data_IF_008616253440
#
_entry.id   IF_008616253440
#
_cell.length_a   1.000
_cell.length_b   1.000
_cell.length_c   1.000
_cell.angle_alpha   90.00
_cell.angle_beta   90.00
_cell.angle_gamma   90.00
#
_symmetry.space_group_name_H-M   'P 1'
#
loop_
_entity.id
_entity.type
_entity.pdbx_description
1 polymer ?
#
# COMPACT_ATOMS: atom_id res chain seq x y z
N UNK A 1 13.95 6.41 -0.93
CA UNK A 1 14.05 5.92 0.55
C UNK A 1 14.05 4.65 0.96
N UNK A 2 13.83 3.85 0.34
CA UNK A 2 13.82 2.41 0.31
C UNK A 2 15.86 2.72 0.19
N UNK A 3 16.18 2.67 -0.63
CA UNK A 3 17.70 2.77 -0.72
C UNK A 3 18.44 3.27 0.57
N UNK A 4 17.87 4.36 1.74
CA UNK A 4 18.43 4.48 2.28
C UNK A 4 18.62 3.69 3.60
N UNK A 5 17.22 3.09 3.54
CA UNK A 5 16.57 1.58 4.63
C UNK A 5 17.42 0.88 4.33
N UNK A 6 17.60 0.20 3.51
CA UNK A 6 18.55 -1.07 2.77
C UNK A 6 20.11 -0.59 3.05
N UNK A 7 20.59 0.67 3.24
CA UNK A 7 21.76 1.39 3.65
C UNK A 7 21.95 1.28 5.06
N UNK A 8 20.97 1.71 5.66
CA UNK A 8 21.15 1.46 7.27
C UNK A 8 21.15 -0.13 7.80
N UNK A 9 20.48 -0.92 6.84
CA UNK A 9 20.42 -2.01 7.40
C UNK A 9 21.86 -2.98 7.35
N UNK A 10 22.50 -2.55 6.22
CA UNK A 10 23.60 -3.15 5.87
C UNK A 10 24.73 -2.82 6.68
N UNK A 11 24.40 -1.41 7.62
CA UNK A 11 25.49 -0.78 8.40
C UNK A 11 25.25 -1.16 9.65
N UNK A 12 23.70 -1.85 10.22
CA UNK A 12 23.51 -2.74 11.38
C UNK A 12 23.70 -4.30 11.67
N UNK A 13 24.86 -4.15 10.27
CA UNK A 13 24.59 -5.69 10.48
C UNK A 13 23.88 -6.89 9.78
N UNK A 14 22.78 -6.53 8.94
CA UNK A 14 21.47 -7.57 8.66
C UNK A 14 22.35 -8.43 7.53
N UNK A 15 21.83 -9.73 7.66
CA UNK A 15 22.25 -10.50 6.65
C UNK A 15 21.36 -10.32 5.70
N UNK A 16 20.39 -10.36 5.80
CA UNK A 16 19.22 -9.78 4.81
C UNK A 16 18.29 -9.03 5.06
N UNK A 17 17.91 -7.74 4.21
CA UNK A 17 16.64 -6.94 4.61
C UNK A 17 15.83 -6.72 3.22
N UNK A 18 14.48 -6.83 3.43
CA UNK A 18 13.67 -6.25 2.59
C UNK A 18 12.63 -4.79 2.99
N UNK A 19 12.34 -4.09 1.81
CA UNK A 19 11.74 -2.67 1.89
C UNK A 19 10.68 -2.88 1.39
N UNK A 20 9.39 -2.56 1.84
CA UNK A 20 8.27 -2.05 0.92
C UNK A 20 7.95 -0.61 1.14
N UNK A 21 7.37 0.08 0.02
CA UNK A 21 7.28 1.40 0.49
C UNK A 21 6.06 2.16 -0.15
N UNK A 22 4.58 2.37 0.49
CA UNK A 22 3.49 2.50 -0.56
C UNK A 22 3.53 4.01 0.11
N UNK A 23 1.94 4.79 -1.06
CA UNK A 23 1.44 5.91 -0.90
C UNK A 23 0.82 5.23 -1.01
N UNK A 24 -0.34 6.37 -1.07
CA UNK A 24 -1.99 6.34 -1.33
C UNK A 24 -2.98 6.92 -1.01
N UNK A 25 -3.41 7.94 -2.22
CA UNK A 25 -4.80 8.92 -1.33
C UNK A 25 -6.00 7.76 -2.40
N UNK A 26 -6.97 8.60 -1.91
CA UNK A 26 -8.92 8.35 -2.21
C UNK A 26 -9.51 9.46 -1.84
N UNK A 27 -10.70 8.86 -2.05
CA UNK A 27 -11.98 9.44 -2.02
C UNK A 27 -12.98 8.89 -2.07
N UNK A 28 -14.01 8.83 -1.19
CA UNK A 28 -15.37 7.59 -1.41
C UNK A 28 -16.68 8.80 -1.09
N UNK A 29 -17.25 8.71 -1.74
CA UNK A 29 -18.75 9.36 -1.61
C UNK A 29 -19.61 8.47 -1.95
N UNK A 30 -20.81 8.69 -1.23
CA UNK A 30 -22.00 7.86 -0.70
C UNK A 30 -23.12 8.52 -0.78
N UNK A 31 -24.06 8.33 -1.54
CA UNK A 31 -25.61 9.11 -1.24
C UNK A 31 -26.47 7.58 -0.88
N UNK A 32 -27.43 8.00 0.01
CA UNK A 32 -28.18 7.59 0.81
C UNK A 32 -29.73 7.91 1.29
N UNK A 33 -30.33 7.44 0.51
CA UNK A 33 -31.90 7.67 0.40
C UNK A 33 -31.52 9.54 -0.25
N UNK A 34 -31.01 9.40 -1.21
CA UNK A 34 -30.99 11.13 -1.74
C UNK A 34 -30.18 11.81 -1.12
N UNK A 35 -29.38 11.77 0.09
CA UNK A 35 -29.21 12.50 1.17
C UNK A 35 -27.40 12.06 0.59
N UNK A 36 -26.04 13.02 0.65
CA UNK A 36 -24.56 12.89 0.40
C UNK A 36 -24.53 12.41 1.87
N UNK A 37 -23.93 11.51 2.12
CA UNK A 37 -23.35 11.24 3.39
C UNK A 37 -21.93 11.60 3.48
N UNK A 38 -20.70 12.42 4.91
CA UNK A 38 -19.94 12.68 4.42
C UNK A 38 -18.74 12.12 3.92
N UNK A 39 -18.29 12.93 3.34
CA UNK A 39 -17.45 12.48 1.82
C UNK A 39 -16.13 12.47 2.99
N UNK A 40 -15.29 11.32 2.46
CA UNK A 40 -14.23 10.69 3.06
C UNK A 40 -13.05 10.83 2.16
N UNK A 41 -11.85 11.55 2.43
CA UNK A 41 -10.68 11.75 2.45
C UNK A 41 -9.68 11.01 2.55
N UNK A 42 -8.74 10.16 1.86
CA UNK A 42 -7.72 9.55 2.67
C UNK A 42 -6.38 9.68 2.08
N UNK A 43 -5.30 9.48 2.56
CA UNK A 43 -4.27 9.86 2.31
C UNK A 43 -3.08 8.95 3.36
N UNK A 44 -2.49 7.98 2.49
CA UNK A 44 -1.40 7.25 3.66
C UNK A 44 -0.39 7.02 3.02
N UNK A 45 0.53 6.68 3.65
CA UNK A 45 1.89 6.72 3.33
C UNK A 45 2.79 5.62 4.33
N UNK A 46 3.85 4.93 3.91
CA UNK A 46 4.52 3.99 5.26
C UNK A 46 5.79 2.96 4.65
N UNK A 47 6.39 2.81 5.22
CA UNK A 47 7.30 1.92 4.88
C UNK A 47 7.74 0.71 6.27
N UNK A 48 7.57 -0.19 4.96
CA UNK A 48 7.52 -1.61 6.56
C UNK A 48 9.19 -2.07 5.96
N UNK A 49 10.00 -2.60 7.27
CA UNK A 49 11.40 -3.17 7.34
C UNK A 49 11.61 -4.16 7.83
N UNK A 50 11.73 -5.28 7.08
CA UNK A 50 11.93 -7.00 7.44
C UNK A 50 13.81 -6.82 7.55
N UNK A 51 13.95 -7.34 8.78
CA UNK A 51 15.37 -7.42 8.75
C UNK A 51 15.68 -9.22 9.05
N UNK A 52 16.27 -9.97 8.68
CA UNK A 52 16.89 -11.11 8.77
C UNK A 52 17.94 -10.79 9.39
N UNK A 53 18.12 -11.48 10.34
CA UNK A 53 20.03 -11.63 11.31
C UNK A 53 20.23 -13.42 11.52
N UNK A 54 20.78 -13.66 10.50
CA UNK A 54 20.52 -15.41 10.22
C UNK A 54 19.05 -15.85 9.69
N UNK A 55 18.47 -16.39 10.91
CA UNK A 55 17.49 -16.91 10.76
C UNK A 55 16.45 -16.45 11.99
N UNK A 56 16.70 -15.19 12.52
CA UNK A 56 16.15 -14.39 13.36
C UNK A 56 15.23 -13.41 12.53
N UNK A 57 14.25 -12.88 12.16
CA UNK A 57 13.06 -12.44 11.56
C UNK A 57 12.38 -11.13 12.48
N UNK A 58 13.02 -9.97 12.03
CA UNK A 58 12.59 -8.54 12.70
C UNK A 58 11.57 -7.89 11.84
N UNK A 59 10.46 -7.16 12.31
CA UNK A 59 9.79 -6.36 11.03
C UNK A 59 9.39 -5.26 11.66
N UNK A 60 9.41 -4.09 11.20
CA UNK A 60 9.40 -2.29 12.15
C UNK A 60 8.75 -2.13 10.66
N UNK A 61 7.78 -0.79 11.01
CA UNK A 61 7.03 0.44 10.41
C UNK A 61 7.50 1.51 10.54
N UNK A 62 7.23 2.46 9.55
CA UNK A 62 6.71 3.94 10.14
C UNK A 62 6.02 4.53 8.54
N UNK A 63 5.37 5.51 9.15
CA UNK A 63 4.68 7.04 8.21
C UNK A 63 5.71 7.38 7.99
N UNK A 64 6.70 8.06 8.71
CA UNK A 64 7.24 8.83 8.88
C UNK A 64 8.59 8.39 7.65
N UNK A 65 8.64 9.60 7.08
CA UNK A 65 9.97 9.04 5.63
C UNK A 65 11.25 10.30 5.82
N UNK A 66 11.19 10.73 7.52
CA UNK A 66 12.28 11.51 7.70
C UNK A 66 13.61 10.34 7.83
N UNK A 67 14.57 10.90 7.94
CA UNK A 67 15.97 10.11 7.93
C UNK A 67 16.32 9.50 9.13
N UNK A 68 15.52 10.22 10.29
CA UNK A 68 16.16 9.73 11.87
C UNK A 68 14.80 8.96 12.08
N UNK A 69 13.40 9.05 11.50
CA UNK A 69 12.55 7.87 11.60
C UNK A 69 12.78 6.32 10.98
N UNK A 70 13.45 6.91 9.86
CA UNK A 70 13.95 5.55 8.89
C UNK A 70 15.17 4.56 9.62
N UNK A 71 16.25 5.39 10.10
CA UNK A 71 17.09 4.97 10.81
C UNK A 71 16.70 3.71 12.57
N UNK A 72 15.50 5.03 13.06
CA UNK A 72 15.26 4.28 14.11
C UNK A 72 14.23 3.20 13.61
N UNK A 73 13.74 2.75 12.50
CA UNK A 73 12.88 1.83 11.99
C UNK A 73 13.36 0.67 12.01
N UNK A 74 14.67 0.65 11.01
CA UNK A 74 15.58 -0.49 10.81
C UNK A 74 16.05 -0.75 11.94
N UNK A 75 16.42 -0.01 13.14
CA UNK A 75 17.17 -0.10 14.69
C UNK A 75 16.15 -1.00 15.49
N UNK A 76 14.84 -0.80 15.05
CA UNK A 76 13.54 -1.22 15.98
C UNK A 76 13.72 -3.07 15.22
N UNK A 77 13.75 -2.82 13.88
CA UNK A 77 13.34 -4.22 13.37
C UNK A 77 14.58 -5.40 13.90
N UNK A 78 15.74 -4.71 13.95
CA UNK A 78 17.09 -5.43 14.11
C UNK A 78 16.71 -5.77 15.74
N UNK A 79 16.35 -5.00 16.25
CA UNK A 79 16.33 -4.87 17.85
C UNK A 79 15.44 -6.39 18.32
N UNK A 80 14.07 -6.00 16.99
CA UNK A 80 13.16 -7.25 17.58
C UNK A 80 13.59 -9.03 16.90
N UNK A 81 14.45 -8.53 15.55
CA UNK A 81 15.15 -10.13 15.19
C UNK A 81 15.74 -10.87 16.27
N UNK A 82 16.90 -9.74 16.84
CA UNK A 82 17.67 -10.20 18.35
C UNK A 82 17.18 -10.91 18.87
N UNK A 83 15.48 -11.07 19.28
CA UNK A 83 14.93 -11.71 20.35
C UNK A 83 14.18 -12.35 19.68
N UNK A 84 13.86 -12.76 18.92
CA UNK A 84 12.88 -13.79 18.18
C UNK A 84 13.75 -14.74 17.97
N UNK A 85 12.56 -15.76 17.67
CA UNK A 85 13.70 -17.52 18.13
C UNK A 85 13.69 -17.73 16.44
N UNK A 86 15.04 -18.41 16.06
CA UNK A 86 15.45 -19.14 14.45
C UNK A 86 14.42 -19.51 14.31
N UNK A 87 14.26 -19.36 13.11
CA UNK A 87 13.04 -20.07 12.27
C UNK A 87 13.85 -20.57 11.04
N UNK A 88 14.40 -22.01 10.71
CA UNK A 88 15.13 -21.89 9.49
C UNK A 88 14.63 -21.75 8.54
N UNK A 89 13.40 -21.83 8.12
CA UNK A 89 12.91 -21.28 6.89
C UNK A 89 12.26 -19.20 7.02
N UNK A 90 13.27 -18.83 7.64
CA UNK A 90 13.31 -17.25 7.61
C UNK A 90 14.41 -16.59 6.95
N UNK A 91 14.21 -15.35 6.15
CA UNK A 91 15.11 -15.22 5.13
C UNK A 91 14.50 -14.78 3.70
N UNK A 92 15.25 -14.31 2.90
CA UNK A 92 15.50 -13.80 1.57
C UNK A 92 15.26 -15.25 0.78
N UNK A 93 14.34 -15.09 0.01
CA UNK A 93 14.39 -16.28 -1.37
C UNK A 93 16.00 -16.92 -1.51
N UNK A 94 16.14 -17.61 -2.24
CA UNK A 94 17.30 -18.15 -2.75
C UNK A 94 17.60 -17.02 -4.17
N UNK A 95 18.84 -16.35 -4.42
CA UNK A 95 19.75 -15.59 -5.23
C UNK A 95 18.73 -16.32 -6.76
N UNK A 96 18.85 -17.93 -6.79
CA UNK A 96 17.87 -18.38 -8.07
C UNK A 96 16.45 -18.04 -8.12
N UNK A 97 15.95 -17.60 -7.53
CA UNK A 97 14.55 -17.08 -7.21
C UNK A 97 13.71 -15.97 -7.48
N UNK A 98 15.20 -14.79 -6.92
CA UNK A 98 14.65 -13.53 -6.88
C UNK A 98 14.71 -12.62 -8.27
N UNK A 99 13.71 -11.96 -8.68
CA UNK A 99 13.97 -11.15 -9.81
C UNK A 99 14.77 -10.43 -9.82
N UNK A 100 15.45 -10.99 -11.54
CA UNK A 100 16.64 -10.17 -12.08
C UNK A 100 16.48 -8.66 -12.14
N UNK A 101 17.81 -8.31 -11.63
CA UNK A 101 17.81 -6.95 -11.43
C UNK A 101 17.91 -6.26 -12.90
N UNK A 102 18.71 -6.61 -14.03
CA UNK A 102 18.42 -6.36 -15.54
C UNK A 102 17.50 -6.78 -16.13
N UNK A 103 16.37 -7.62 -15.69
CA UNK A 103 15.32 -7.76 -16.41
C UNK A 103 14.56 -6.75 -16.71
N UNK A 104 14.09 -6.51 -17.74
CA UNK A 104 12.53 -5.28 -17.84
C UNK A 104 11.58 -5.93 -17.14
N UNK A 105 10.54 -4.77 -16.29
CA UNK A 105 9.61 -5.34 -15.97
C UNK A 105 8.02 -5.07 -17.05
N UNK A 106 7.90 -5.94 -16.96
CA UNK A 106 6.56 -5.44 -17.59
C UNK A 106 5.63 -4.60 -17.22
N UNK A 107 5.16 -3.73 -18.34
CA UNK A 107 4.28 -2.93 -18.16
C UNK A 107 2.91 -3.60 -17.66
N UNK A 108 2.18 -3.45 -16.38
CA UNK A 108 1.42 -4.07 -16.18
C UNK A 108 -0.15 -3.13 -16.44
N UNK A 109 0.29 -2.00 -16.69
CA UNK A 109 -1.15 -1.25 -17.22
C UNK A 109 -2.24 -1.08 -16.07
N UNK A 110 -2.32 -0.68 -15.06
CA UNK A 110 -3.02 -0.72 -13.79
C UNK A 110 -3.06 0.75 -13.63
N UNK A 111 -2.39 1.51 -14.23
CA UNK A 111 -2.61 3.27 -14.01
C UNK A 111 -3.26 3.62 -14.31
N UNK A 112 -4.88 4.09 -14.27
CA UNK A 112 -5.75 4.49 -15.00
C UNK A 112 -6.74 5.71 -13.84
N UNK A 113 -5.74 7.05 -13.64
CA UNK A 113 -6.78 7.42 -12.76
C UNK A 113 -8.13 8.56 -13.54
N UNK A 114 -9.15 7.99 -12.60
CA UNK A 114 -10.31 9.21 -12.46
C UNK A 114 -10.61 10.28 -12.58
N UNK A 115 -10.49 11.40 -12.86
CA UNK A 115 -10.50 13.06 -12.54
C UNK A 115 -11.64 13.09 -12.12
N UNK A 116 -12.80 12.47 -11.52
CA UNK A 116 -14.06 12.85 -11.02
C UNK A 116 -13.89 13.82 -10.42
N UNK A 117 -14.93 14.72 -9.87
CA UNK A 117 -15.18 15.26 -8.77
C UNK A 117 -16.23 15.23 -7.87
N UNK A 118 -16.24 15.92 -6.79
CA UNK A 118 -16.87 15.20 -5.99
C UNK A 118 -18.36 15.40 -6.11
N UNK A 119 -18.92 16.75 -7.26
CA UNK A 119 -20.12 16.85 -7.58
C UNK A 119 -20.69 15.81 -9.11
N UNK A 120 -19.48 15.24 -9.59
CA UNK A 120 -19.44 14.25 -10.70
C UNK A 120 -19.78 13.00 -9.77
N UNK A 121 -18.96 12.85 -8.75
CA UNK A 121 -18.96 11.33 -7.96
C UNK A 121 -20.87 11.38 -7.59
N UNK A 122 -20.85 12.68 -6.42
CA UNK A 122 -22.04 12.31 -5.93
C UNK A 122 -23.55 12.11 -7.14
N UNK A 123 -23.48 12.87 -8.34
CA UNK A 123 -24.99 12.44 -9.33
C UNK A 123 -24.49 11.34 -9.39
N UNK A 124 -23.17 10.40 -9.71
CA UNK A 124 -23.40 9.01 -10.61
C UNK A 124 -23.65 7.90 -9.06
N UNK A 125 -23.44 8.04 -7.89
CA UNK A 125 -24.18 7.29 -7.02
C UNK A 125 -25.42 7.72 -6.45
N UNK A 126 -26.17 8.99 -7.17
CA UNK A 126 -27.43 9.67 -6.75
C UNK A 126 -28.05 8.34 -7.59
N UNK A 127 -27.26 8.31 -9.09
CA UNK A 127 -28.39 7.82 -10.03
C UNK A 127 -28.28 6.71 -9.85
N UNK A 128 -27.19 6.17 -9.18
CA UNK A 128 -27.16 4.40 -8.71
C UNK A 128 -28.25 4.01 -8.34
N UNK A 129 -28.01 4.95 -7.16
CA UNK A 129 -29.43 4.15 -5.94
C UNK A 129 -30.99 4.93 -6.34
N UNK A 130 -30.96 5.68 -7.42
CA UNK A 130 -32.36 6.03 -8.10
C UNK A 130 -32.61 4.83 -8.79
N UNK A 131 -31.66 4.21 -9.54
CA UNK A 131 -31.58 2.87 -10.20
C UNK A 131 -32.59 1.83 -9.46
N UNK A 132 -32.34 1.84 -8.39
CA UNK A 132 -32.41 0.30 -7.65
C UNK A 132 -33.61 0.65 -7.09
N UNK A 133 -33.89 2.31 -6.36
CA UNK A 133 -35.46 1.99 -6.03
C UNK A 133 -36.20 2.09 -7.17
N UNK A 134 -36.31 2.63 -8.25
CA UNK A 134 -36.72 2.75 -9.60
C UNK A 134 -37.81 1.52 -9.56
N UNK A 135 -36.78 -0.13 -9.53
CA UNK A 135 -37.21 -1.49 -9.33
C UNK A 135 -39.04 -1.78 -9.10
N UNK A 136 -39.28 -1.21 -7.87
CA UNK A 136 -40.08 -1.89 -7.13
C UNK A 136 -40.46 -0.34 -6.04
N UNK A 137 -41.72 -0.66 -5.97
CA UNK A 137 -42.15 0.62 -4.58
C UNK A 137 -41.75 -0.55 -3.80
N UNK A 138 -41.57 -1.63 -3.72
CA UNK A 138 -41.45 -2.24 -2.59
C UNK A 138 -40.10 -2.35 -1.82
N UNK A 139 -39.19 -1.45 -2.57
CA UNK A 139 -37.90 -1.15 -2.39
C UNK A 139 -37.67 0.55 -1.18
N UNK A 140 -37.67 0.25 -0.56
CA UNK A 140 -38.38 1.74 0.47
C UNK A 140 -37.37 2.20 1.42
N UNK A 141 -35.77 1.61 1.19
CA UNK A 141 -34.43 1.73 2.03
C UNK A 141 -33.26 1.31 1.24
N UNK A 142 -32.30 2.18 1.97
CA UNK A 142 -31.23 2.10 0.96
C UNK A 142 -29.61 1.96 2.03
N UNK A 143 -28.95 0.99 1.64
CA UNK A 143 -27.36 1.54 2.49
C UNK A 143 -26.83 1.96 1.83
N UNK A 144 -27.20 2.86 0.09
CA UNK A 144 -26.93 3.68 -0.35
C UNK A 144 -25.88 3.26 -1.43
N UNK A 145 -25.40 4.08 -1.92
CA UNK A 145 -24.40 3.78 -3.83
C UNK A 145 -22.88 4.53 -3.01
N UNK A 146 -21.97 4.03 -3.76
CA UNK A 146 -20.66 5.07 -2.68
C UNK A 146 -19.98 4.70 -4.02
N UNK A 147 -19.20 6.04 -4.57
CA UNK A 147 -18.29 6.19 -6.01
C UNK A 147 -17.23 6.12 -5.04
N UNK A 148 -15.86 4.96 -5.33
CA UNK A 148 -14.66 5.19 -4.66
C UNK A 148 -13.28 5.13 -5.39
N UNK A 149 -12.32 6.24 -5.48
CA UNK A 149 -11.78 6.76 -6.27
C UNK A 149 -10.09 6.30 -5.27
N UNK A 150 -9.43 5.00 -5.91
CA UNK A 150 -8.37 5.29 -5.39
C UNK A 150 -7.21 5.11 -6.39
N UNK A 151 -5.95 6.15 -5.69
CA UNK A 151 -4.53 6.01 -6.61
C UNK A 151 -3.52 5.52 -5.46
N UNK A 152 -2.46 5.06 -5.87
CA UNK A 152 -1.86 4.25 -5.16
C UNK A 152 -0.50 4.09 -6.18
N UNK A 153 0.88 3.65 -5.25
CA UNK A 153 2.50 3.03 -5.71
C UNK A 153 2.96 2.37 -4.90
N UNK A 154 3.75 1.82 -5.12
CA UNK A 154 4.29 1.13 -4.05
C UNK A 154 5.62 0.65 -5.00
N UNK A 155 7.00 0.41 -4.20
CA UNK A 155 8.28 0.06 -4.75
C UNK A 155 8.43 -1.00 -3.34
N UNK A 156 9.08 -2.07 -3.83
CA UNK A 156 9.67 -3.22 -3.18
C UNK A 156 11.37 -3.04 -3.68
N UNK A 157 12.00 -3.58 -2.24
CA UNK A 157 13.33 -3.58 -2.64
C UNK A 157 13.93 -4.51 -1.28
N UNK A 158 15.36 -4.88 -2.03
CA UNK A 158 15.51 -5.83 -1.11
C UNK A 158 17.29 -5.64 -0.97
N UNK A 159 18.23 -6.19 0.15
CA UNK A 159 19.37 -5.66 0.01
C UNK A 159 20.39 -6.76 -1.27
N UNK A 160 19.81 -7.92 -2.03
CA UNK A 160 20.43 -8.18 -3.14
C UNK A 160 20.21 -6.86 -4.19
N UNK A 161 19.71 -6.38 -4.05
CA UNK A 161 19.83 -5.52 -5.36
C UNK A 161 18.91 -5.35 -6.14
N UNK A 162 17.27 -6.06 -5.98
CA UNK A 162 16.15 -5.76 -6.20
C UNK A 162 15.61 -4.43 -6.08
N UNK A 163 15.03 -3.86 -7.03
CA UNK A 163 14.30 -2.11 -6.34
C UNK A 163 13.20 -2.44 -7.52
N UNK A 164 12.10 -2.87 -7.02
CA UNK A 164 10.41 -2.35 -8.37
C UNK A 164 9.16 -1.70 -7.94
N UNK A 165 8.70 -0.97 -8.70
CA UNK A 165 7.69 -1.27 -8.37
C UNK A 165 6.50 -0.49 -9.33
N UNK A 166 5.48 -0.46 -8.92
CA UNK A 166 4.14 0.25 -10.30
C UNK A 166 3.08 0.82 -9.33
N UNK A 167 2.89 1.83 -10.52
CA UNK A 167 1.19 2.99 -9.64
C UNK A 167 -0.11 2.07 -9.84
N UNK A 168 -0.76 2.22 -9.48
CA UNK A 168 -2.10 1.39 -9.30
C UNK A 168 -3.70 2.72 -9.25
N UNK A 169 -4.44 2.33 -10.11
CA UNK A 169 -5.53 3.16 -9.43
C UNK A 169 -6.76 2.00 -9.63
N UNK A 170 -7.50 2.40 -8.80
CA UNK A 170 -9.01 1.55 -8.28
C UNK A 170 -10.11 2.33 -8.79
N UNK A 171 -11.32 2.02 -9.42
CA UNK A 171 -12.41 2.45 -8.94
C UNK A 171 -13.40 1.92 -8.88
N UNK A 172 -14.66 2.08 -7.67
CA UNK A 172 -15.84 1.42 -7.21
C UNK A 172 -17.05 2.20 -7.31
N UNK A 173 -18.02 1.51 -7.62
CA UNK A 173 -19.21 1.67 -8.06
C UNK A 173 -20.09 0.64 -7.29
#
# INVERSE_FOLDING_TARGET
>A
RAADVLAHARKAGASACAVDVSEGFGQSVCVRCGEVEPIEHNRDKGIGVTVXLGQQKGHASTSDFSSSALRETVAAACNIARFTAADPCAGLPDAALLANRQQAFADLDLYHPWPLSIEEATELARRCEQAAFAVSPQITNSEGATVSIQEGQFVSANIFGFMGGYPTSRHYL
#
